data_IF_415252730052
#
_entry.id   IF_415252730052
#
_cell.length_a   1.000
_cell.length_b   1.000
_cell.length_c   1.000
_cell.angle_alpha   90.00
_cell.angle_beta   90.00
_cell.angle_gamma   90.00
#
_symmetry.space_group_name_H-M   'P 1'
#
loop_
_entity.id
_entity.type
_entity.pdbx_description
1 polymer ?
#
# COMPACT_ATOMS: atom_id res chain seq x y z
N UNK A 1 24.68 -22.71 0.64
CA UNK A 1 23.44 -23.15 0.14
C UNK A 1 22.59 -22.13 0.81
N UNK A 2 22.30 -21.12 -0.73
CA UNK A 2 21.17 -20.24 -0.20
C UNK A 2 19.58 -20.49 0.39
N UNK A 3 19.30 -20.40 1.86
CA UNK A 3 17.85 -20.68 2.24
C UNK A 3 17.00 -19.78 1.47
N UNK A 4 16.53 -20.05 0.24
CA UNK A 4 14.91 -19.58 -0.14
C UNK A 4 14.00 -19.89 0.91
N UNK A 5 14.07 -19.05 2.03
CA UNK A 5 12.71 -19.45 2.79
C UNK A 5 11.59 -19.35 1.76
N UNK A 6 11.02 -20.47 1.58
CA UNK A 6 9.32 -21.14 0.97
C UNK A 6 8.29 -20.32 1.08
N UNK A 7 8.12 -19.37 0.10
CA UNK A 7 6.80 -18.52 0.25
C UNK A 7 5.67 -19.13 -0.05
N UNK A 8 5.24 -19.47 1.05
CA UNK A 8 4.14 -20.54 0.63
C UNK A 8 2.90 -19.57 0.41
N UNK A 9 2.47 -20.10 -0.66
CA UNK A 9 0.91 -18.94 -0.65
C UNK A 9 -0.29 -18.93 0.16
N UNK A 10 -0.43 -17.81 1.19
CA UNK A 10 -1.38 -17.68 2.20
C UNK A 10 -2.38 -17.71 1.86
N UNK A 11 -3.74 -18.96 2.43
CA UNK A 11 -4.80 -19.19 1.93
C UNK A 11 -5.72 -17.65 1.87
N UNK A 12 -6.04 -16.93 1.23
CA UNK A 12 -7.19 -16.18 0.72
C UNK A 12 -8.10 -16.53 2.48
N UNK A 13 -8.02 -15.15 2.85
CA UNK A 13 -9.14 -15.14 4.20
C UNK A 13 -8.43 -15.30 5.89
N UNK A 14 -7.35 -15.16 5.91
CA UNK A 14 -6.64 -15.27 7.39
C UNK A 14 -5.37 -13.83 7.47
N UNK A 15 -7.00 -12.68 7.23
CA UNK A 15 -6.13 -11.24 6.77
C UNK A 15 -5.77 -10.41 8.45
N UNK A 16 -4.80 -11.17 9.27
CA UNK A 16 -3.91 -10.21 10.31
C UNK A 16 -2.79 -9.75 9.94
N UNK A 17 -2.43 -10.29 8.48
CA UNK A 17 -1.04 -9.87 8.22
C UNK A 17 -0.66 -9.12 7.79
N UNK A 18 0.62 -7.68 7.43
CA UNK A 18 0.93 -7.04 6.80
C UNK A 18 0.96 -7.28 5.37
N UNK A 19 0.09 -6.26 4.77
CA UNK A 19 0.24 -6.87 2.64
C UNK A 19 1.69 -6.29 2.46
N UNK A 20 2.38 -7.58 1.72
CA UNK A 20 3.43 -6.50 1.32
C UNK A 20 3.94 -6.29 -0.67
N UNK A 21 3.63 -4.89 -0.85
CA UNK A 21 3.27 -4.26 -1.72
C UNK A 21 4.34 -4.34 -2.42
N UNK A 22 4.62 -4.50 -3.57
CA UNK A 22 5.52 -4.14 -4.47
C UNK A 22 5.49 -3.04 -5.15
N UNK A 23 6.37 -1.87 -4.92
CA UNK A 23 6.94 -0.50 -5.51
C UNK A 23 8.60 -0.88 -6.57
N UNK A 24 8.18 -0.66 -7.18
CA UNK A 24 9.36 0.06 -7.97
C UNK A 24 10.48 0.92 -7.43
N UNK A 25 11.74 1.11 -7.69
CA UNK A 25 12.96 1.55 -6.70
C UNK A 25 12.41 3.57 -6.93
N UNK A 26 12.04 3.79 -7.81
CA UNK A 26 11.27 5.53 -7.92
C UNK A 26 10.52 5.63 -6.96
N UNK A 27 9.12 5.16 -6.70
CA UNK A 27 8.27 5.22 -6.12
C UNK A 27 8.56 5.26 -4.53
N UNK A 28 9.66 4.14 -4.35
CA UNK A 28 10.50 3.76 -3.01
C UNK A 28 10.92 5.41 -2.24
N UNK A 29 11.82 5.81 -3.40
CA UNK A 29 12.35 6.41 -3.12
C UNK A 29 11.56 8.13 -3.07
N UNK A 30 10.47 8.33 -4.17
CA UNK A 30 9.47 9.36 -3.56
C UNK A 30 8.93 9.20 -1.92
N UNK A 31 7.71 8.16 -2.16
CA UNK A 31 7.44 7.83 -0.65
C UNK A 31 8.42 7.73 0.88
N UNK A 32 9.73 7.35 0.43
CA UNK A 32 10.32 7.83 1.81
C UNK A 32 10.68 9.05 1.76
N UNK A 33 11.18 9.98 0.67
CA UNK A 33 11.66 11.65 0.73
C UNK A 33 10.33 12.40 1.64
N UNK A 34 8.77 11.93 1.40
CA UNK A 34 7.84 12.34 1.89
C UNK A 34 7.48 12.35 3.04
N UNK A 35 7.77 10.97 3.19
CA UNK A 35 7.26 10.56 4.88
C UNK A 35 9.26 11.09 5.72
N UNK A 36 10.19 11.19 5.07
CA UNK A 36 10.67 11.78 6.20
C UNK A 36 10.55 13.04 6.29
N UNK A 37 9.90 13.98 5.25
CA UNK A 37 9.79 15.46 5.44
C UNK A 37 8.10 15.66 6.58
N UNK A 38 7.81 14.69 6.95
CA UNK A 38 6.47 14.59 7.59
C UNK A 38 6.89 14.35 8.73
N UNK A 39 8.01 13.47 9.16
CA UNK A 39 8.71 12.74 10.34
C UNK A 39 7.99 11.74 10.53
N UNK A 40 7.51 10.56 9.73
CA UNK A 40 6.70 9.08 9.71
C UNK A 40 7.57 8.70 9.16
N UNK A 41 7.18 6.85 9.30
CA UNK A 41 7.64 5.97 8.80
C UNK A 41 6.84 5.91 7.34
N UNK A 42 7.16 5.45 6.51
CA UNK A 42 7.31 4.75 5.27
C UNK A 42 5.83 3.80 4.88
N UNK A 43 5.89 3.17 6.37
CA UNK A 43 4.82 2.24 6.28
C UNK A 43 3.35 2.95 6.89
N UNK A 44 3.31 3.94 7.72
CA UNK A 44 2.37 5.12 8.08
C UNK A 44 1.91 5.56 6.60
N UNK A 45 3.15 6.70 5.75
CA UNK A 45 2.40 7.04 4.64
C UNK A 45 2.17 6.33 3.54
N UNK A 46 2.48 5.20 3.40
CA UNK A 46 1.91 3.91 2.50
C UNK A 46 0.18 3.49 3.14
N UNK A 47 0.16 3.72 4.32
CA UNK A 47 -1.11 3.29 4.90
C UNK A 47 -2.30 4.84 4.60
N UNK A 48 -1.68 5.72 4.74
CA UNK A 48 -2.42 7.05 4.45
C UNK A 48 -3.06 7.46 3.34
N UNK A 49 -1.86 7.44 2.33
CA UNK A 49 -2.24 7.31 1.26
C UNK A 49 -3.19 6.41 0.50
N UNK A 50 -3.01 4.92 0.90
CA UNK A 50 -4.01 3.67 0.53
C UNK A 50 -5.52 4.32 0.86
N UNK A 51 -5.81 5.15 2.26
CA UNK A 51 -7.16 5.43 2.55
C UNK A 51 -7.50 6.65 2.04
N UNK A 52 -6.59 7.39 1.54
CA UNK A 52 -7.01 8.82 1.06
C UNK A 52 -7.14 8.10 -0.44
N UNK A 53 -6.38 7.60 -1.54
CA UNK A 53 -7.26 7.40 -2.77
C UNK A 53 -8.31 6.63 -2.32
N UNK A 54 -8.74 5.28 -1.42
CA UNK A 54 -9.93 4.84 -1.39
C UNK A 54 -11.17 5.79 -0.93
N UNK A 55 -10.79 6.82 0.01
CA UNK A 55 -11.84 7.72 0.09
C UNK A 55 -12.38 8.56 -1.45
N UNK A 56 -11.33 8.81 -2.07
CA UNK A 56 -11.52 9.29 -3.37
C UNK A 56 -11.87 8.71 -4.12
N UNK A 57 -11.73 7.89 -4.33
CA UNK A 57 -11.90 6.27 -5.20
C UNK A 57 -13.67 6.02 -5.20
N UNK A 58 -14.05 6.46 -3.71
CA UNK A 58 -15.58 5.86 -3.83
C UNK A 58 -16.07 7.24 -3.83
N UNK A 59 -15.91 8.57 -3.61
CA UNK A 59 -16.66 9.47 -4.13
C UNK A 59 -16.72 9.74 -5.51
N UNK A 60 -15.63 9.42 -6.94
CA UNK A 60 -15.58 9.25 -8.03
C UNK A 60 -16.84 8.67 -8.08
N UNK A 61 -17.01 6.66 -7.77
CA UNK A 61 -18.18 6.26 -8.01
C UNK A 61 -19.34 6.37 -7.67
N UNK A 62 -19.99 7.36 -6.27
CA UNK A 62 -20.25 8.21 -6.19
C UNK A 62 -21.18 9.21 -7.02
N UNK A 63 -20.30 9.76 -7.58
CA UNK A 63 -20.71 10.85 -8.82
C UNK A 63 -21.01 10.32 -10.25
N UNK A 64 -20.48 9.31 -10.59
CA UNK A 64 -20.78 8.80 -11.86
C UNK A 64 -22.38 8.45 -12.24
N UNK A 65 -22.85 9.07 -12.88
CA UNK A 65 -24.26 8.51 -13.35
C UNK A 65 -24.72 7.00 -13.77
N UNK A 66 -24.92 6.24 -13.05
CA UNK A 66 -25.72 5.24 -13.47
C UNK A 66 -26.25 5.23 -15.01
N UNK A 67 -25.53 5.20 -15.51
CA UNK A 67 -26.46 5.14 -17.03
C UNK A 67 -26.82 3.74 -18.06
#
# INVERSE_FOLDING_TARGET
>A
MNNLSKVGRITKGVTSQPLGVRLAPDEVKEIETLAAAQQRSRAWLLRLLILRGLADYKRELASKPTH
#
